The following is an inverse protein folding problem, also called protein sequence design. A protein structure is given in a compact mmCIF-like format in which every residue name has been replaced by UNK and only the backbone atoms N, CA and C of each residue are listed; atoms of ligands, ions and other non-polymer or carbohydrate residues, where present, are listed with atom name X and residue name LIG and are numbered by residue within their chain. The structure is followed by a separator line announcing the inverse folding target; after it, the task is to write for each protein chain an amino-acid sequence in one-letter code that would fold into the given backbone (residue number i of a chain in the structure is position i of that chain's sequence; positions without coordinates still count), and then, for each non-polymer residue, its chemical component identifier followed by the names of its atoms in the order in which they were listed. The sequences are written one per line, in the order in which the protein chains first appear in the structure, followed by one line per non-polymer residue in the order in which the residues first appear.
data_IF_361529869452
#
_entry.id   IF_361529869452
#
_cell.length_a   1.000
_cell.length_b   1.000
_cell.length_c   1.000
_cell.angle_alpha   90.00
_cell.angle_beta   90.00
_cell.angle_gamma   90.00
#
_symmetry.space_group_name_H-M   'P 1'
#
loop_
_entity.id
_entity.type
_entity.pdbx_description
1 polymer ?
#
# COMPACT_ATOMS: atom_id res chain seq x y z
N UNK A 1 36.77 43.05 -16.15
CA UNK A 1 36.96 42.09 -16.89
C UNK A 1 36.81 40.64 -15.85
N UNK A 2 36.36 40.45 -15.83
CA UNK A 2 36.25 38.55 -16.16
C UNK A 2 37.13 37.31 -15.04
N UNK A 3 36.22 36.49 -14.81
CA UNK A 3 35.06 35.87 -14.43
C UNK A 3 35.13 34.75 -13.32
N UNK A 4 34.45 34.88 -12.10
CA UNK A 4 34.67 33.83 -11.41
C UNK A 4 34.60 32.30 -12.12
N UNK A 5 34.73 31.08 -11.55
CA UNK A 5 34.46 29.77 -12.02
C UNK A 5 33.56 29.30 -11.30
N UNK A 6 32.16 30.04 -11.41
CA UNK A 6 30.64 29.17 -11.31
C UNK A 6 30.76 27.63 -10.01
N UNK A 7 29.67 28.25 -9.47
CA UNK A 7 28.95 27.03 -9.03
C UNK A 7 28.67 25.79 -9.73
N UNK A 8 29.18 24.79 -8.66
CA UNK A 8 29.02 23.49 -9.45
C UNK A 8 27.23 23.57 -9.69
N UNK A 9 26.46 23.58 -10.65
CA UNK A 9 25.78 23.02 -10.84
C UNK A 9 25.33 21.59 -9.79
N UNK A 10 24.21 22.04 -9.17
CA UNK A 10 23.74 21.04 -8.13
C UNK A 10 23.00 19.87 -9.48
N UNK A 11 23.46 18.52 -9.68
CA UNK A 11 23.01 17.39 -10.28
C UNK A 11 22.12 16.87 -9.29
N UNK A 12 21.27 17.50 -9.88
CA UNK A 12 19.27 16.78 -9.41
C UNK A 12 20.05 15.20 -9.34
N UNK A 13 19.66 14.81 -7.99
CA UNK A 13 19.87 13.10 -7.97
C UNK A 13 18.69 12.33 -8.66
N UNK A 14 19.08 11.91 -10.01
CA UNK A 14 18.64 11.20 -10.85
C UNK A 14 17.31 10.14 -9.55
N UNK A 15 16.18 10.46 -9.48
CA UNK A 15 15.30 9.73 -9.07
C UNK A 15 15.63 8.00 -9.09
N UNK A 16 16.34 7.40 -8.35
CA UNK A 16 16.56 6.09 -7.98
C UNK A 16 15.17 5.71 -7.89
N UNK A 17 14.44 5.53 -9.29
CA UNK A 17 13.11 3.90 -9.58
C UNK A 17 13.62 2.89 -8.94
N UNK A 18 13.59 3.08 -7.64
CA UNK A 18 13.48 1.98 -6.57
C UNK A 18 12.71 0.81 -7.06
N UNK A 19 13.03 -0.12 -7.82
CA UNK A 19 11.99 -1.23 -7.83
C UNK A 19 10.76 -1.38 -6.75
N UNK A 20 10.74 -1.68 -5.61
CA UNK A 20 10.10 -1.31 -4.45
C UNK A 20 9.33 -0.46 -4.40
N UNK A 21 7.96 -0.32 -4.79
CA UNK A 21 7.22 0.91 -4.06
C UNK A 21 7.19 1.25 -2.99
N UNK A 22 6.25 2.18 -2.69
CA UNK A 22 6.42 2.25 -0.56
C UNK A 22 5.48 1.71 -0.33
N UNK A 23 5.72 1.42 1.36
CA UNK A 23 4.69 0.87 1.70
C UNK A 23 3.30 0.99 1.79
N UNK A 24 2.39 -0.13 1.40
CA UNK A 24 1.15 0.20 1.17
C UNK A 24 0.12 -0.39 2.58
N UNK A 25 -0.09 1.05 3.10
CA UNK A 25 -0.90 0.83 4.82
C UNK A 25 -2.35 0.86 4.14
N UNK A 26 -2.97 -0.04 4.69
CA UNK A 26 -4.75 -0.13 5.07
C UNK A 26 -4.97 0.11 6.47
N UNK A 27 -5.82 0.79 6.98
CA UNK A 27 -7.02 0.98 8.00
C UNK A 27 -8.08 0.32 8.18
N UNK A 28 -8.42 -0.20 9.06
CA UNK A 28 -9.71 -0.68 9.23
C UNK A 28 -10.63 -0.33 10.07
N UNK A 29 -12.04 0.19 10.13
CA UNK A 29 -12.69 0.87 11.04
C UNK A 29 -13.21 -0.17 12.00
N UNK A 30 -12.64 -0.91 11.99
CA UNK A 30 -12.86 -2.08 13.01
C UNK A 30 -11.74 -2.79 12.94
N UNK A 31 -11.48 -3.07 14.59
CA UNK A 31 -10.45 -4.25 14.63
C UNK A 31 -10.75 -5.88 13.81
N UNK A 32 -9.64 -6.41 12.82
CA UNK A 32 -9.96 -7.46 12.25
C UNK A 32 -9.84 -8.42 13.26
N UNK A 33 -10.95 -9.64 13.10
CA UNK A 33 -10.50 -10.63 13.75
C UNK A 33 -9.65 -11.87 13.71
N UNK A 34 -8.84 -12.66 14.50
CA UNK A 34 -7.60 -13.74 13.81
C UNK A 34 -8.05 -14.49 12.84
N UNK A 35 -9.23 -14.45 12.31
CA UNK A 35 -9.96 -15.59 11.04
C UNK A 35 -9.47 -14.41 10.15
N UNK A 36 -9.94 -13.56 10.13
CA UNK A 36 -10.11 -12.25 8.58
C UNK A 36 -8.59 -11.89 8.65
N UNK A 37 -7.89 -12.29 9.59
CA UNK A 37 -6.16 -11.49 9.39
C UNK A 37 -5.68 -12.86 8.72
N UNK A 38 -5.77 -14.01 9.23
CA UNK A 38 -5.53 -15.23 8.50
C UNK A 38 -6.02 -15.30 6.80
N UNK A 39 -7.37 -15.35 6.46
CA UNK A 39 -7.88 -14.95 4.96
C UNK A 39 -7.01 -13.34 4.35
N UNK A 40 -6.94 -12.89 5.26
CA UNK A 40 -6.09 -11.48 4.16
C UNK A 40 -4.76 -11.69 4.19
N UNK A 41 -4.25 -12.64 4.84
CA UNK A 41 -2.71 -12.92 4.56
C UNK A 41 -2.86 -13.73 3.29
N UNK A 42 -3.73 -15.02 3.48
CA UNK A 42 -3.98 -15.76 2.65
C UNK A 42 -4.07 -15.15 0.79
N UNK A 43 -4.70 -14.06 1.17
CA UNK A 43 -4.98 -13.13 -0.62
C UNK A 43 -3.69 -12.80 -0.72
N UNK A 44 -3.13 -11.79 0.08
CA UNK A 44 -1.90 -11.60 -0.13
C UNK A 44 -1.10 -12.54 -0.54
N UNK A 45 -0.59 -13.50 -0.52
CA UNK A 45 0.35 -14.62 -0.56
C UNK A 45 0.31 -14.71 -1.84
N UNK A 46 0.01 -14.55 -2.79
CA UNK A 46 -0.06 -14.82 -4.51
C UNK A 46 -0.25 -13.86 -5.14
N UNK A 47 0.15 -12.41 -4.48
CA UNK A 47 0.30 -10.85 -4.91
C UNK A 47 1.61 -10.36 -4.28
N UNK A 48 1.84 -11.50 -3.60
CA UNK A 48 3.26 -11.06 -2.90
C UNK A 48 4.39 -11.98 -3.12
N UNK A 49 4.46 -12.76 -4.43
CA UNK A 49 5.38 -13.17 -5.07
C UNK A 49 6.83 -12.99 -4.53
N UNK A 50 7.46 -12.11 -4.02
CA UNK A 50 9.17 -11.64 -3.97
C UNK A 50 8.98 -12.01 -2.30
N UNK A 51 10.48 -12.66 -2.60
CA UNK A 51 11.01 -13.08 -1.19
C UNK A 51 10.93 -12.06 0.23
N UNK A 52 11.34 -10.70 -0.20
CA UNK A 52 11.77 -9.74 0.57
C UNK A 52 10.70 -8.71 0.59
N UNK A 53 9.49 -9.00 0.77
CA UNK A 53 8.04 -8.70 1.12
C UNK A 53 8.23 -8.72 2.60
N UNK A 54 7.50 -8.29 3.18
CA UNK A 54 7.08 -7.80 4.62
C UNK A 54 5.91 -7.73 4.56
N UNK A 55 4.84 -8.23 5.12
CA UNK A 55 3.24 -7.83 5.94
C UNK A 55 3.45 -7.69 7.02
N UNK A 56 3.05 -6.99 7.79
CA UNK A 56 2.55 -6.84 8.82
C UNK A 56 1.08 -6.48 9.19
N UNK A 57 0.02 -7.41 9.55
CA UNK A 57 -0.95 -7.32 9.99
C UNK A 57 -1.67 -7.29 11.43
N UNK A 58 -1.66 -6.12 11.57
CA UNK A 58 -2.47 -6.00 13.12
C UNK A 58 -3.92 -5.66 12.94
N UNK A 59 -4.33 -5.48 14.26
CA UNK A 59 -6.10 -5.31 14.54
C UNK A 59 -6.34 -4.45 13.48
N UNK A 60 -5.90 -3.15 13.43
CA UNK A 60 -6.62 -2.00 13.13
C UNK A 60 -5.97 -1.78 11.84
N UNK A 61 -4.84 -2.37 11.41
CA UNK A 61 -4.23 -1.85 9.64
C UNK A 61 -3.43 -3.19 9.58
N UNK A 62 -3.54 -3.15 8.50
CA UNK A 62 -2.52 -3.82 7.24
C UNK A 62 -1.16 -3.07 6.78
N UNK A 63 0.08 -3.39 6.90
CA UNK A 63 1.03 -2.69 6.49
C UNK A 63 1.87 -3.64 5.55
N UNK A 64 1.82 -3.60 4.05
CA UNK A 64 2.66 -4.09 3.61
C UNK A 64 4.33 -3.42 2.67
N UNK A 65 5.27 -3.86 2.83
CA UNK A 65 6.44 -3.61 2.58
C UNK A 65 7.25 -4.18 1.41
N UNK A 66 8.01 -3.57 0.50
CA UNK A 66 8.70 -4.13 -0.64
C UNK A 66 8.01 -4.64 -1.89
N UNK A 67 6.86 -4.22 -1.89
CA UNK A 67 6.01 -4.40 -2.85
C UNK A 67 6.35 -3.46 -4.21
N UNK A 68 6.02 -4.44 -5.24
CA UNK A 68 6.89 -3.92 -6.64
C UNK A 68 5.97 -2.87 -7.19
N UNK A 69 5.84 -1.39 -7.73
CA UNK A 69 5.39 -0.70 -8.14
C UNK A 69 4.22 -1.06 -9.31
N UNK A 70 4.24 -2.27 -10.07
CA UNK A 70 3.33 -2.56 -10.50
C UNK A 70 2.77 -3.69 -10.13
N UNK A 71 2.75 -4.29 -8.70
CA UNK A 71 1.20 -5.02 -7.93
C UNK A 71 1.34 -4.10 -6.71
N UNK A 72 1.49 -2.76 -6.75
CA UNK A 72 1.02 -1.96 -5.99
C UNK A 72 -0.28 -1.76 -6.15
N UNK A 73 -0.93 -1.78 -7.42
CA UNK A 73 -2.26 -1.32 -7.99
C UNK A 73 -3.20 -2.78 -7.34
N UNK A 74 -2.65 -3.93 -7.51
CA UNK A 74 -3.48 -5.12 -7.57
C UNK A 74 -3.47 -5.31 -6.17
N UNK A 75 -2.28 -5.02 -5.22
CA UNK A 75 -2.81 -4.98 -3.47
C UNK A 75 -3.80 -4.35 -3.43
N UNK A 76 -3.34 -2.68 -3.66
CA UNK A 76 -4.46 -1.74 -3.06
C UNK A 76 -6.08 -2.43 -3.55
N UNK A 77 -5.93 -2.82 -4.65
CA UNK A 77 -7.31 -3.37 -5.15
C UNK A 77 -7.62 -4.22 -4.35
N UNK A 78 -7.45 -5.75 -4.14
CA UNK A 78 -7.17 -6.45 -3.56
C UNK A 78 -7.74 -6.15 -1.84
N UNK A 79 -7.04 -5.70 -1.54
CA UNK A 79 -6.96 -4.81 -0.06
C UNK A 79 -8.62 -3.75 0.28
N UNK A 80 -9.25 -3.18 -0.67
CA UNK A 80 -10.35 -3.00 -0.85
C UNK A 80 -11.27 -3.61 -1.08
N UNK A 81 -11.39 -4.24 -1.88
CA UNK A 81 -12.11 -5.52 -2.18
C UNK A 81 -12.45 -6.63 -0.59
N UNK A 82 -11.49 -6.76 0.21
CA UNK A 82 -11.36 -7.39 1.56
C UNK A 82 -12.31 -6.52 2.53
N UNK A 83 -11.83 -5.34 2.42
CA UNK A 83 -12.29 -4.09 3.13
C UNK A 83 -13.68 -4.15 3.17
N UNK A 84 -14.17 -3.76 1.49
CA UNK A 84 -15.83 -4.42 1.40
C UNK A 84 -16.59 -5.44 2.40
N UNK A 85 -15.90 -6.25 1.76
CA UNK A 85 -16.27 -7.74 2.49
C UNK A 85 -16.32 -7.85 3.85
N UNK A 86 -15.41 -7.08 4.51
CA UNK A 86 -15.54 -7.02 5.69
C UNK A 86 -16.61 -5.95 6.81
N UNK A 87 -15.93 -4.58 6.26
CA UNK A 87 -17.22 -3.78 6.44
C UNK A 87 -17.63 -3.39 4.95
N UNK A 88 -18.92 -3.87 4.98
CA UNK A 88 -19.89 -3.28 4.35
C UNK A 88 -20.49 -2.01 4.88
N UNK A 89 -20.15 -0.97 3.87
CA UNK A 89 -20.04 0.67 3.98
C UNK A 89 -22.12 0.01 4.38
N UNK A 90 -22.45 1.03 5.45
CA UNK A 90 -23.37 0.84 5.40
C UNK A 90 -24.14 1.61 4.31
N UNK A 91 -24.91 0.99 3.88
CA UNK A 91 -26.28 1.48 2.77
C UNK A 91 -26.49 2.73 3.29
N UNK A 92 -25.67 3.81 2.68
CA UNK A 92 -26.81 5.04 3.10
C UNK A 92 -27.73 4.52 1.88
N UNK A 93 -29.03 4.20 2.28
CA UNK A 93 -30.20 4.11 2.14
C UNK A 93 -30.44 5.56 2.14
N UNK A 94 -30.71 6.55 0.81
CA UNK A 94 -31.29 7.85 0.50
C UNK A 94 -32.50 7.46 0.89
N UNK A 95 -32.78 8.13 2.01
CA UNK A 95 -34.09 8.51 2.84
C UNK A 95 -34.63 9.59 1.60
N UNK A 96 -35.58 8.89 0.64
CA UNK A 96 -35.96 9.53 -0.29
C UNK A 96 -37.66 10.47 0.33
N UNK A 97 -37.34 11.58 0.43
CA UNK A 97 -37.72 12.75 0.31
C UNK A 97 -38.10 13.16 -0.47
#
# INVERSE_FOLDING_TARGET
MADGPRRAKSIRPLKKTTLDGPPIEMRFPMPLQTSQQKELTKLLRPLLSHRKRRVTVAADKVVIEGVLVRDSKTVRDALAGFRESVCPKPIRLRSRD
#
